data_IF_292556718327
#
_entry.id   IF_292556718327
#
_cell.length_a   1.000
_cell.length_b   1.000
_cell.length_c   1.000
_cell.angle_alpha   90.00
_cell.angle_beta   90.00
_cell.angle_gamma   90.00
#
_symmetry.space_group_name_H-M   'P 1'
#
loop_
_entity.id
_entity.type
_entity.pdbx_description
1 polymer ?
#
# COMPACT_ATOMS: atom_id res chain seq x y z
N UNK A 1 8.19 -4.53 38.72
CA UNK A 1 10.08 -4.41 38.01
C UNK A 1 10.48 -6.00 38.02
N UNK A 2 10.77 -6.20 36.89
CA UNK A 2 11.78 -7.32 36.56
C UNK A 2 13.03 -6.95 35.94
N UNK A 3 14.20 -7.00 36.57
CA UNK A 3 15.68 -6.61 35.86
C UNK A 3 15.89 -5.36 35.99
N UNK A 4 15.46 -4.32 36.70
CA UNK A 4 16.06 -2.85 36.48
C UNK A 4 15.49 -1.85 34.97
N UNK A 5 14.72 -2.67 34.40
CA UNK A 5 13.87 -2.10 33.19
C UNK A 5 13.01 -1.38 33.67
N UNK A 6 12.36 -0.13 33.40
CA UNK A 6 11.07 0.54 33.58
C UNK A 6 10.30 0.17 32.50
N UNK A 7 9.42 -0.79 32.22
CA UNK A 7 8.54 -1.04 30.83
C UNK A 7 7.81 0.10 30.86
N UNK A 8 7.25 0.74 29.58
CA UNK A 8 5.79 1.46 29.53
C UNK A 8 4.85 0.87 30.25
N UNK A 9 4.60 -0.46 29.76
CA UNK A 9 3.53 -1.45 30.05
C UNK A 9 3.22 -1.30 32.18
N UNK A 10 4.07 -0.86 31.98
CA UNK A 10 4.10 -0.93 34.27
C UNK A 10 3.79 0.24 34.88
N UNK A 11 3.84 1.23 33.83
CA UNK A 11 3.07 2.90 34.54
C UNK A 11 1.87 3.02 33.69
N UNK A 12 1.88 2.11 32.57
CA UNK A 12 0.02 2.03 32.08
C UNK A 12 -0.52 1.11 32.98
N UNK A 13 -0.05 -0.19 33.74
CA UNK A 13 -1.11 -0.78 34.58
C UNK A 13 -1.14 -0.01 35.70
N UNK A 14 0.09 1.26 36.25
CA UNK A 14 -0.43 2.08 37.47
C UNK A 14 -1.21 2.87 37.13
N UNK A 15 -1.26 2.99 35.73
CA UNK A 15 -2.63 4.32 35.75
C UNK A 15 -3.87 3.42 35.85
N UNK A 16 -4.22 2.35 35.02
CA UNK A 16 -5.15 1.83 34.87
C UNK A 16 -5.96 1.72 36.73
N UNK A 17 -4.84 1.01 36.97
CA UNK A 17 -4.91 0.88 38.65
C UNK A 17 -5.59 2.06 39.28
N UNK A 18 -5.18 3.09 39.37
CA UNK A 18 -5.51 4.43 39.30
C UNK A 18 -6.47 4.61 39.39
N UNK A 19 -7.28 4.50 38.05
CA UNK A 19 -8.72 4.93 37.34
C UNK A 19 -9.95 4.09 37.92
N UNK A 20 -9.48 2.99 38.00
CA UNK A 20 -9.77 1.79 39.01
C UNK A 20 -10.59 2.29 40.17
N UNK A 21 -9.53 2.83 40.82
CA UNK A 21 -9.38 3.09 42.62
C UNK A 21 -10.12 4.56 42.32
N UNK A 22 -10.17 5.05 41.78
CA UNK A 22 -10.73 6.41 41.48
C UNK A 22 -12.46 6.21 41.52
N UNK A 23 -13.07 5.44 40.58
CA UNK A 23 -14.24 4.94 39.94
C UNK A 23 -15.03 3.95 41.05
N UNK A 24 -14.05 2.99 42.22
CA UNK A 24 -15.09 2.32 43.26
C UNK A 24 -14.43 2.79 44.49
N UNK A 25 -13.46 3.36 44.70
CA UNK A 25 -13.08 3.65 45.99
C UNK A 25 -12.35 2.81 46.74
N UNK A 26 -11.80 1.89 45.83
CA UNK A 26 -11.23 0.54 46.29
C UNK A 26 -10.20 0.20 45.73
N UNK A 27 -8.68 -0.49 46.51
CA UNK A 27 -8.01 -0.59 46.19
C UNK A 27 -7.92 -1.79 45.35
N UNK A 28 -6.71 -1.88 43.73
CA UNK A 28 -7.45 -3.64 42.92
C UNK A 28 -7.46 -4.64 43.60
N UNK A 29 -6.71 -4.79 44.65
CA UNK A 29 -6.45 -6.24 45.78
C UNK A 29 -7.64 -6.41 46.25
N UNK A 30 -8.64 -5.48 46.71
CA UNK A 30 -9.88 -5.98 46.93
C UNK A 30 -11.54 -5.93 46.22
N UNK A 31 -10.86 -6.20 44.74
CA UNK A 31 -11.53 -5.97 43.85
C UNK A 31 -11.98 -8.04 43.36
N UNK A 32 -12.95 -8.45 43.17
CA UNK A 32 -13.68 -9.24 42.58
C UNK A 32 -12.47 -9.65 41.16
N UNK A 33 -11.80 -10.92 41.41
CA UNK A 33 -11.13 -11.34 40.04
C UNK A 33 -11.55 -12.41 39.79
N UNK A 34 -11.47 -13.08 37.95
CA UNK A 34 -11.44 -13.91 37.91
C UNK A 34 -10.94 -14.18 37.06
N UNK A 35 -9.90 -15.91 36.70
CA UNK A 35 -8.57 -15.99 36.31
C UNK A 35 -7.58 -15.08 36.44
N UNK A 36 -7.95 -14.46 37.81
CA UNK A 36 -6.35 -13.47 37.58
C UNK A 36 -6.37 -12.29 37.11
N UNK A 37 -7.76 -11.61 36.42
CA UNK A 37 -7.89 -10.44 35.74
C UNK A 37 -8.94 -9.71 36.54
N UNK A 38 -9.33 -8.74 37.08
CA UNK A 38 -10.28 -8.01 37.62
C UNK A 38 -11.70 -7.83 37.16
N UNK A 39 -12.34 -8.07 38.14
CA UNK A 39 -13.74 -8.29 37.13
C UNK A 39 -14.72 -6.65 37.09
N UNK A 40 -13.54 -5.75 36.12
CA UNK A 40 -13.96 -4.66 35.87
C UNK A 40 -15.90 -4.65 35.74
N UNK A 41 -16.83 -5.46 35.23
CA UNK A 41 -17.76 -5.09 34.76
C UNK A 41 -18.59 -5.58 35.98
N UNK A 42 -17.98 -6.16 37.00
CA UNK A 42 -19.15 -6.67 37.98
C UNK A 42 -18.87 -5.35 39.39
N UNK A 43 -18.12 -4.41 39.64
CA UNK A 43 -17.27 -3.59 39.96
C UNK A 43 -17.85 -2.45 40.14
N UNK A 44 -17.95 -1.82 38.66
CA UNK A 44 -18.54 -0.22 38.19
C UNK A 44 -19.17 -0.73 36.93
N UNK A 45 -20.36 0.71 37.31
CA UNK A 45 -21.37 0.98 36.03
C UNK A 45 -20.77 1.48 35.60
N UNK A 46 -19.84 1.40 33.90
CA UNK A 46 -19.52 2.61 33.11
C UNK A 46 -19.96 2.13 31.59
N UNK A 47 -19.65 2.81 30.93
CA UNK A 47 -19.91 2.46 29.23
C UNK A 47 -19.18 1.23 28.93
N UNK A 48 -19.55 0.10 28.04
CA UNK A 48 -19.20 -0.78 27.49
C UNK A 48 -18.13 -0.66 27.32
N UNK A 49 -17.17 0.68 26.16
CA UNK A 49 -16.13 1.03 25.73
C UNK A 49 -15.12 1.03 26.79
N UNK A 50 -15.60 1.98 27.60
CA UNK A 50 -14.15 2.21 28.76
C UNK A 50 -14.40 0.91 29.40
N UNK A 51 -15.44 0.32 30.03
CA UNK A 51 -15.04 -1.23 30.74
C UNK A 51 -13.92 -2.32 29.80
N UNK A 52 -14.16 -1.85 28.25
CA UNK A 52 -13.51 -2.73 27.96
C UNK A 52 -11.95 -2.34 27.38
N UNK A 53 -11.52 -0.87 27.40
CA UNK A 53 -10.75 -0.59 27.39
C UNK A 53 -9.80 -0.39 29.38
N UNK A 54 -10.49 -0.59 30.20
CA UNK A 54 -10.21 -0.69 31.55
C UNK A 54 -9.45 -2.02 31.49
N UNK A 55 -10.29 -2.98 30.98
CA UNK A 55 -9.69 -4.43 30.97
C UNK A 55 -8.56 -4.70 29.93
N UNK A 56 -8.42 -4.00 29.59
CA UNK A 56 -7.32 -4.14 28.38
C UNK A 56 -5.89 -3.79 28.94
N UNK A 57 -5.86 -2.29 30.33
CA UNK A 57 -4.85 -1.58 30.84
C UNK A 57 -4.15 -2.46 31.79
N UNK A 58 -5.62 -3.29 32.15
CA UNK A 58 -5.08 -4.17 33.44
C UNK A 58 -4.85 -5.57 32.89
N UNK A 59 -4.53 -6.47 31.90
CA UNK A 59 -4.35 -7.33 31.76
C UNK A 59 -3.20 -7.61 32.50
N UNK A 60 -3.10 -8.82 33.30
CA UNK A 60 -1.98 -9.48 34.01
C UNK A 60 -0.41 -9.48 32.92
N UNK A 61 -0.87 -10.13 32.06
CA UNK A 61 0.52 -10.13 31.46
C UNK A 61 0.64 -8.59 30.22
N UNK A 62 1.77 -8.47 30.05
CA UNK A 62 2.25 -7.22 29.86
C UNK A 62 1.81 -7.42 28.49
N UNK A 63 2.31 -8.48 27.84
CA UNK A 63 2.02 -9.02 25.87
C UNK A 63 1.35 -8.71 25.89
N UNK A 64 -0.14 -8.77 26.45
CA UNK A 64 -2.00 -8.66 26.32
C UNK A 64 -2.16 -6.97 26.50
N UNK A 65 -1.19 -6.18 27.09
CA UNK A 65 -1.57 -4.99 27.73
C UNK A 65 -1.05 -3.85 26.51
N UNK A 66 -1.74 -2.83 26.64
CA UNK A 66 -1.27 -1.40 25.80
C UNK A 66 0.30 -1.28 25.60
N UNK A 67 1.11 -1.55 24.13
CA UNK A 67 2.47 -1.28 24.60
C UNK A 67 2.92 0.23 24.32
N UNK A 68 1.91 1.02 24.37
CA UNK A 68 2.44 2.90 24.57
C UNK A 68 0.91 3.57 24.93
N UNK A 69 1.40 4.74 26.24
CA UNK A 69 0.46 5.37 26.17
C UNK A 69 -0.60 5.93 24.98
N UNK A 70 0.02 6.18 23.76
CA UNK A 70 -0.39 6.60 22.75
C UNK A 70 -1.47 5.42 22.39
N UNK A 71 -0.91 4.06 21.89
CA UNK A 71 -2.35 3.50 21.74
C UNK A 71 -3.20 3.12 22.58
N UNK A 72 -3.45 3.79 23.88
CA UNK A 72 -3.97 3.80 25.09
C UNK A 72 -4.87 4.81 24.58
N UNK A 73 -4.58 5.90 24.74
CA UNK A 73 -5.04 7.16 24.41
C UNK A 73 -5.92 7.08 23.02
N UNK A 74 -5.59 6.51 22.14
CA UNK A 74 -6.54 6.51 20.73
C UNK A 74 -7.57 5.51 21.04
N UNK A 75 -7.52 4.44 21.56
CA UNK A 75 -9.01 3.86 22.31
C UNK A 75 -9.65 4.51 22.91
N UNK A 76 -9.06 4.94 24.11
CA UNK A 76 -9.90 5.91 25.18
C UNK A 76 -10.63 6.73 24.28
N UNK A 77 -9.99 7.71 23.35
CA UNK A 77 -10.81 8.98 23.41
C UNK A 77 -11.87 8.35 21.86
N UNK A 78 -12.51 7.38 22.00
CA UNK A 78 -13.07 6.81 20.78
C UNK A 78 -12.99 7.43 19.31
N UNK A 79 -11.64 8.12 19.27
CA UNK A 79 -11.31 8.55 17.82
C UNK A 79 -10.50 7.11 17.40
N UNK A 80 -11.74 6.82 16.36
CA UNK A 80 -11.25 5.36 15.65
C UNK A 80 -11.11 6.57 14.37
N UNK A 81 -9.72 7.42 14.77
CA UNK A 81 -8.75 7.62 13.22
C UNK A 81 -8.21 6.19 14.02
N UNK A 82 -8.35 5.36 13.26
CA UNK A 82 -7.46 4.31 13.28
C UNK A 82 -6.42 4.85 12.07
N UNK A 83 -5.62 5.47 12.73
CA UNK A 83 -4.29 5.63 11.86
C UNK A 83 -3.64 4.18 12.78
N UNK A 84 -4.26 2.99 12.25
CA UNK A 84 -3.03 2.05 12.08
C UNK A 84 -2.17 1.98 10.98
N UNK A 85 -1.29 3.31 11.68
CA UNK A 85 -0.19 2.99 10.98
C UNK A 85 0.63 0.77 11.43
N UNK A 86 -0.35 0.41 10.67
CA UNK A 86 -0.22 -0.97 10.46
C UNK A 86 1.20 -1.00 9.61
N UNK A 87 2.10 -1.21 10.86
CA UNK A 87 3.61 -1.12 10.34
C UNK A 87 3.69 -2.81 10.64
N UNK A 88 2.86 -3.64 10.24
CA UNK A 88 3.28 -5.08 9.54
C UNK A 88 3.69 -4.73 8.49
N UNK A 89 5.45 -4.17 8.68
CA UNK A 89 6.56 -4.57 7.92
C UNK A 89 6.45 -5.73 7.21
N UNK A 90 6.10 -6.32 6.10
CA UNK A 90 6.19 -7.50 5.56
C UNK A 90 8.15 -6.40 5.40
N UNK A 91 8.48 -7.29 6.24
CA UNK A 91 10.21 -6.60 6.74
C UNK A 91 10.77 -6.20 4.93
N UNK A 92 10.61 -4.74 5.37
CA UNK A 92 11.19 -4.08 3.53
C UNK A 92 9.97 -3.63 2.69
N UNK A 93 9.14 -3.79 2.90
CA UNK A 93 7.97 -3.28 2.10
C UNK A 93 7.77 -1.71 2.53
N UNK A 94 7.69 -0.60 1.36
CA UNK A 94 7.60 0.73 0.90
C UNK A 94 6.10 0.86 1.12
N UNK A 95 4.87 0.17 0.69
CA UNK A 95 3.74 0.61 0.93
C UNK A 95 2.74 0.89 2.06
N UNK A 96 2.50 2.17 1.95
CA UNK A 96 1.98 2.50 3.25
C UNK A 96 0.19 2.81 3.21
N UNK A 97 -0.28 1.78 4.39
CA UNK A 97 -1.56 1.46 4.67
C UNK A 97 -2.45 2.30 5.70
N UNK A 98 -3.39 3.15 4.94
CA UNK A 98 -3.97 4.58 6.11
C UNK A 98 -5.54 3.43 6.12
N UNK A 99 -5.83 3.18 7.12
CA UNK A 99 -6.98 2.54 7.48
C UNK A 99 -8.39 3.51 8.18
N UNK A 100 -9.13 4.34 7.55
CA UNK A 100 -9.99 5.46 8.56
C UNK A 100 -11.38 4.02 8.50
N UNK A 101 -12.35 4.01 9.43
CA UNK A 101 -13.40 3.75 9.30
C UNK A 101 -14.65 3.41 7.78
N UNK A 102 -14.27 4.93 7.39
CA UNK A 102 -14.96 5.36 6.28
C UNK A 102 -13.80 5.35 5.10
N UNK A 103 -12.90 5.18 5.06
CA UNK A 103 -12.10 5.37 3.93
C UNK A 103 -10.51 4.01 4.00
N UNK A 104 -10.19 3.32 3.07
CA UNK A 104 -8.87 2.98 3.33
C UNK A 104 -8.06 4.03 2.14
N UNK A 105 -7.20 4.63 2.91
CA UNK A 105 -6.16 4.73 1.41
C UNK A 105 -4.94 3.94 1.52
N UNK A 106 -4.46 3.49 0.49
CA UNK A 106 -3.19 2.66 -0.10
C UNK A 106 -2.41 4.04 -1.03
N UNK A 107 -0.91 4.04 0.04
CA UNK A 107 0.07 4.65 -1.03
C UNK A 107 1.03 3.74 -1.35
N UNK A 108 1.10 3.26 -2.50
CA UNK A 108 2.34 2.94 -3.26
C UNK A 108 3.43 3.67 -3.90
N UNK A 109 4.39 4.12 -2.68
CA UNK A 109 5.66 5.04 -3.68
C UNK A 109 6.33 3.98 -5.01
N UNK A 110 7.49 5.15 -5.21
CA UNK A 110 7.54 4.91 -6.34
C UNK A 110 8.63 3.99 -6.04
N UNK A 111 9.18 2.59 -6.97
CA UNK A 111 10.09 1.67 -6.87
C UNK A 111 11.05 2.14 -6.56
N UNK A 112 11.68 3.74 -7.62
CA UNK A 112 13.28 3.92 -7.12
C UNK A 112 13.75 3.32 -8.25
N UNK A 113 15.34 3.65 -8.59
CA UNK A 113 16.11 3.75 -9.29
C UNK A 113 16.56 2.30 -8.81
N UNK A 114 16.97 1.22 -9.45
CA UNK A 114 18.09 0.05 -8.56
C UNK A 114 19.20 0.37 -9.25
N UNK A 115 20.29 -0.87 -8.81
CA UNK A 115 21.71 -0.28 -9.80
C UNK A 115 21.46 -0.80 -11.09
N UNK A 116 20.87 -2.04 -10.94
CA UNK A 116 20.80 -2.72 -12.31
C UNK A 116 20.19 -1.62 -13.55
N UNK A 117 19.04 -0.81 -12.89
CA UNK A 117 18.16 0.25 -14.08
C UNK A 117 19.49 1.15 -14.48
N UNK A 118 19.89 1.23 -13.30
CA UNK A 118 21.10 2.15 -13.67
C UNK A 118 22.16 1.50 -15.23
N UNK A 119 23.05 0.42 -15.20
CA UNK A 119 23.68 0.25 -15.80
C UNK A 119 22.75 -0.01 -16.93
N UNK A 120 21.55 -1.02 -17.03
CA UNK A 120 21.11 -1.23 -18.39
C UNK A 120 20.18 0.06 -18.89
N UNK A 121 20.16 1.48 -18.32
CA UNK A 121 19.96 2.97 -18.71
C UNK A 121 21.05 3.02 -19.61
N UNK A 122 22.27 2.95 -19.07
CA UNK A 122 23.53 3.62 -19.08
C UNK A 122 23.87 2.62 -20.72
N UNK A 123 23.95 1.63 -20.28
CA UNK A 123 23.94 0.66 -22.09
C UNK A 123 23.04 0.52 -22.91
N UNK A 124 21.50 1.00 -22.58
CA UNK A 124 20.62 1.21 -23.74
C UNK A 124 21.08 3.01 -24.75
N UNK A 125 21.66 3.74 -23.36
CA UNK A 125 22.29 5.01 -24.43
C UNK A 125 23.39 4.78 -25.01
N UNK A 126 24.31 4.11 -24.81
CA UNK A 126 25.15 3.77 -25.42
C UNK A 126 24.94 3.15 -26.59
N UNK A 127 24.11 2.57 -27.08
CA UNK A 127 23.75 1.63 -27.69
C UNK A 127 22.97 2.50 -28.76
N UNK A 128 21.92 3.27 -28.44
CA UNK A 128 21.40 4.76 -29.10
C UNK A 128 22.35 6.05 -29.22
N UNK A 129 23.13 6.34 -29.06
CA UNK A 129 24.62 7.09 -29.46
C UNK A 129 24.85 6.27 -30.26
N UNK A 130 25.69 4.85 -30.76
CA UNK A 130 26.25 3.87 -32.07
C UNK A 130 25.42 4.30 -32.72
N UNK A 131 23.86 3.43 -32.69
CA UNK A 131 23.35 3.97 -33.87
C UNK A 131 22.67 5.43 -34.60
N UNK A 132 22.91 6.16 -33.84
CA UNK A 132 22.86 7.26 -33.91
C UNK A 132 23.46 8.09 -34.95
N UNK A 133 24.93 7.67 -34.03
CA UNK A 133 25.86 7.97 -34.69
C UNK A 133 26.24 7.29 -36.31
N UNK A 134 25.75 5.86 -36.23
CA UNK A 134 26.09 5.41 -37.47
C UNK A 134 24.81 5.81 -38.44
N UNK A 135 23.59 6.00 -38.03
CA UNK A 135 22.79 6.78 -39.34
C UNK A 135 23.05 8.23 -39.77
N UNK A 136 23.65 9.11 -38.62
CA UNK A 136 24.55 10.27 -39.04
C UNK A 136 25.30 10.10 -40.11
N UNK A 137 26.26 9.12 -40.03
CA UNK A 137 27.28 8.93 -40.75
C UNK A 137 26.67 8.75 -42.43
N UNK A 138 25.91 7.80 -42.24
CA UNK A 138 25.25 7.51 -43.76
C UNK A 138 24.75 8.58 -44.39
N UNK A 139 23.63 9.30 -43.44
CA UNK A 139 23.84 10.54 -44.49
C UNK A 139 24.57 11.48 -44.51
N UNK A 140 25.78 11.88 -44.06
CA UNK A 140 26.52 12.29 -44.15
C UNK A 140 27.44 11.83 -45.59
N UNK A 141 27.83 10.62 -45.77
CA UNK A 141 28.30 9.86 -47.16
C UNK A 141 27.36 9.80 -47.68
N UNK A 142 26.06 9.79 -47.72
CA UNK A 142 24.92 9.83 -48.78
C UNK A 142 25.01 11.28 -49.51
N UNK A 143 25.05 12.24 -49.03
CA UNK A 143 24.93 13.49 -49.79
C UNK A 143 25.94 13.64 -51.01
N UNK A 144 26.47 12.45 -51.10
CA UNK A 144 27.75 12.63 -52.72
C UNK A 144 26.89 11.75 -53.55
N UNK A 145 26.59 11.73 -54.66
CA UNK A 145 25.29 11.66 -55.56
C UNK A 145 26.53 10.18 -56.28
N UNK A 146 27.74 10.29 -56.51
CA UNK A 146 28.19 9.43 -56.88
C UNK A 146 28.85 8.71 -56.17
N UNK A 147 28.36 8.78 -54.46
CA UNK A 147 28.58 7.46 -53.69
C UNK A 147 27.29 6.74 -53.71
N UNK A 148 26.61 6.82 -53.82
CA UNK A 148 25.12 6.28 -53.69
C UNK A 148 24.53 4.41 -53.95
N UNK A 149 25.12 4.44 -55.17
CA UNK A 149 25.00 2.91 -56.04
C UNK A 149 25.66 1.97 -54.93
N UNK A 150 26.57 2.29 -54.92
CA UNK A 150 28.23 1.23 -54.06
C UNK A 150 27.19 0.38 -52.82
N UNK A 151 26.89 1.67 -52.15
CA UNK A 151 26.44 1.82 -51.05
C UNK A 151 24.98 0.99 -50.49
N UNK A 152 23.92 0.80 -51.20
CA UNK A 152 22.95 0.62 -51.03
C UNK A 152 22.54 -0.68 -50.40
N UNK A 153 22.96 -1.65 -50.94
CA UNK A 153 22.57 -3.23 -50.29
C UNK A 153 23.16 -3.62 -49.37
N UNK A 154 24.67 -3.44 -48.75
CA UNK A 154 25.11 -3.81 -47.36
C UNK A 154 24.64 -2.57 -46.47
N UNK A 155 24.35 -1.63 -46.60
CA UNK A 155 24.06 -0.64 -45.64
C UNK A 155 22.74 -0.45 -45.24
N UNK A 156 21.90 -0.80 -46.47
CA UNK A 156 20.07 -0.51 -45.79
C UNK A 156 20.05 -1.64 -44.75
N UNK A 157 20.12 -2.35 -44.74
CA UNK A 157 20.03 -3.88 -43.35
C UNK A 157 20.62 -3.27 -42.21
N UNK A 158 21.91 -2.59 -42.28
CA UNK A 158 22.61 -2.07 -41.29
C UNK A 158 21.85 -1.05 -40.55
N UNK A 159 20.56 -0.09 -41.77
CA UNK A 159 19.99 1.04 -40.92
C UNK A 159 19.05 0.77 -40.50
N UNK A 160 18.41 -0.63 -41.27
CA UNK A 160 17.31 -0.62 -41.05
C UNK A 160 17.43 -1.50 -39.57
N UNK A 161 18.68 -2.26 -38.91
CA UNK A 161 18.86 -2.66 -37.45
C UNK A 161 19.15 -1.54 -36.64
N UNK A 162 19.45 -0.89 -37.34
CA UNK A 162 20.42 0.55 -36.41
C UNK A 162 18.61 1.26 -35.87
N UNK A 163 17.74 1.32 -36.44
CA UNK A 163 16.58 1.96 -36.47
C UNK A 163 15.54 1.11 -35.72
N UNK A 164 15.48 -0.34 -35.70
CA UNK A 164 14.85 -1.08 -34.90
C UNK A 164 15.22 -1.27 -33.36
N UNK A 165 16.67 -0.85 -33.33
CA UNK A 165 17.60 -0.97 -32.28
C UNK A 165 17.26 0.53 -31.64
N UNK A 166 17.40 1.65 -32.27
CA UNK A 166 16.90 2.93 -31.35
C UNK A 166 15.56 3.07 -30.47
N UNK A 167 14.53 2.02 -31.52
CA UNK A 167 12.98 2.04 -30.88
C UNK A 167 12.73 1.46 -29.63
N UNK A 168 13.87 0.41 -30.07
CA UNK A 168 13.44 -0.82 -28.76
C UNK A 168 14.23 -0.21 -27.42
N UNK A 169 15.66 0.33 -27.47
CA UNK A 169 16.03 1.15 -26.56
C UNK A 169 14.96 2.11 -26.04
N UNK A 170 14.66 3.33 -26.92
CA UNK A 170 13.89 4.20 -26.58
C UNK A 170 12.57 3.63 -25.61
N UNK A 171 12.03 2.83 -26.08
CA UNK A 171 11.15 1.93 -25.58
C UNK A 171 11.37 1.29 -24.18
N UNK A 172 12.26 0.81 -23.90
CA UNK A 172 13.03 0.50 -22.82
C UNK A 172 13.55 1.44 -21.45
N UNK A 173 13.91 2.41 -22.02
CA UNK A 173 14.47 3.50 -21.27
C UNK A 173 12.82 4.34 -20.59
N UNK A 174 11.95 4.67 -21.73
CA UNK A 174 10.82 5.10 -21.06
C UNK A 174 9.89 4.44 -20.09
N UNK A 175 9.89 2.93 -20.39
CA UNK A 175 9.42 2.04 -19.56
C UNK A 175 10.09 2.09 -18.33
N UNK A 176 11.20 2.33 -18.19
CA UNK A 176 12.01 2.28 -16.73
C UNK A 176 11.92 3.60 -16.11
N UNK A 177 11.83 5.05 -16.73
CA UNK A 177 11.45 5.91 -16.15
C UNK A 177 10.01 6.09 -15.73
N UNK A 178 9.06 5.41 -16.74
CA UNK A 178 7.52 5.17 -16.31
C UNK A 178 7.22 4.47 -14.77
N UNK A 179 8.26 3.15 -14.57
CA UNK A 179 7.73 2.40 -13.60
C UNK A 179 8.32 2.77 -12.43
N UNK A 180 10.11 3.46 -12.50
CA UNK A 180 10.49 3.82 -11.50
C UNK A 180 10.20 5.69 -10.69
N UNK A 181 9.15 6.42 -11.47
CA UNK A 181 8.77 7.49 -10.81
C UNK A 181 7.09 7.68 -10.74
N UNK A 182 6.73 6.62 -11.32
CA UNK A 182 5.17 6.76 -10.90
C UNK A 182 4.61 6.22 -9.30
N UNK A 183 4.33 7.46 -8.62
CA UNK A 183 3.74 7.44 -7.23
C UNK A 183 2.02 6.83 -7.67
N UNK A 184 1.59 5.94 -7.16
CA UNK A 184 0.20 5.66 -7.22
C UNK A 184 -0.75 5.55 -6.00
N UNK A 185 -1.59 6.38 -5.77
CA UNK A 185 -2.41 6.20 -4.24
C UNK A 185 -4.15 5.83 -4.68
N UNK A 186 -4.49 5.16 -4.08
CA UNK A 186 -5.59 4.47 -3.85
C UNK A 186 -6.47 4.68 -2.89
N UNK A 187 -7.89 5.78 -2.94
CA UNK A 187 -8.97 5.83 -1.65
C UNK A 187 -9.99 5.50 -2.04
N UNK A 188 -10.10 4.34 -1.56
CA UNK A 188 -11.31 3.32 -1.10
C UNK A 188 -12.55 4.29 -0.26
N UNK A 189 -13.68 4.37 -0.37
CA UNK A 189 -14.15 5.70 0.45
C UNK A 189 -15.65 4.46 0.64
N UNK A 190 -17.07 4.83 1.34
CA UNK A 190 -17.93 4.35 1.31
C UNK A 190 -18.86 4.27 0.30
N UNK A 191 -18.66 5.51 -0.49
CA UNK A 191 -19.36 5.74 -1.70
C UNK A 191 -18.98 5.36 -2.69
N UNK A 192 -17.75 5.92 -3.06
CA UNK A 192 -16.82 6.12 -4.12
C UNK A 192 -15.49 5.68 -3.83
N UNK A 193 -14.62 5.45 -4.69
CA UNK A 193 -12.92 4.96 -5.12
C UNK A 193 -12.52 5.99 -5.74
N UNK A 194 -11.41 6.32 -5.75
CA UNK A 194 -10.61 7.36 -6.32
C UNK A 194 -8.86 6.64 -6.23
N UNK A 195 -8.73 6.32 -7.75
CA UNK A 195 -7.09 6.04 -7.81
C UNK A 195 -6.25 7.49 -8.69
N UNK A 196 -5.70 7.98 -7.92
CA UNK A 196 -4.34 8.81 -8.65
C UNK A 196 -3.47 8.15 -8.78
N UNK A 197 -2.75 8.42 -10.30
CA UNK A 197 -1.31 8.35 -10.38
C UNK A 197 -0.98 9.59 -11.34
N UNK A 198 0.41 9.83 -10.14
CA UNK A 198 1.56 10.74 -9.81
C UNK A 198 2.41 10.58 -11.26
N UNK A 199 3.01 10.71 -12.24
CA UNK A 199 4.39 10.51 -12.56
C UNK A 199 4.65 12.68 -13.07
N UNK A 200 5.66 12.50 -11.92
CA UNK A 200 6.56 14.21 -12.23
C UNK A 200 5.02 15.39 -12.51
N UNK A 201 4.74 15.68 -13.55
CA UNK A 201 4.05 16.60 -14.19
C UNK A 201 2.46 16.08 -14.36
N UNK A 202 2.62 14.86 -14.83
CA UNK A 202 1.76 14.09 -14.86
C UNK A 202 0.57 13.76 -13.95
N UNK A 203 -0.59 14.00 -14.08
CA UNK A 203 -1.26 13.62 -12.81
C UNK A 203 -2.98 12.71 -13.55
N UNK A 204 -3.36 11.46 -13.53
CA UNK A 204 -4.19 11.28 -13.60
C UNK A 204 -5.08 11.15 -12.60
N UNK A 205 -6.31 10.99 -12.28
CA UNK A 205 -7.07 10.81 -11.78
C UNK A 205 -8.11 10.27 -12.20
N UNK A 206 -9.21 8.86 -11.56
CA UNK A 206 -10.36 8.17 -12.03
C UNK A 206 -10.98 8.15 -10.62
N UNK A 207 -12.20 8.45 -10.63
CA UNK A 207 -13.58 8.20 -9.66
C UNK A 207 -14.39 7.33 -10.18
N UNK A 208 -15.07 6.60 -9.18
CA UNK A 208 -15.95 5.08 -9.48
C UNK A 208 -16.36 5.31 -8.25
N UNK A 209 -17.85 4.19 -8.25
CA UNK A 209 -18.55 3.86 -6.96
C UNK A 209 -17.89 2.65 -6.83
N UNK A 210 -17.87 2.74 -4.99
CA UNK A 210 -17.56 1.86 -4.70
C UNK A 210 -18.32 0.28 -4.51
N UNK A 211 -19.87 0.53 -4.64
CA UNK A 211 -20.91 -0.05 -5.16
C UNK A 211 -20.31 -1.03 -6.43
N UNK A 212 -19.73 -0.70 -7.33
CA UNK A 212 -19.91 -1.15 -8.65
C UNK A 212 -18.09 -1.82 -8.59
N UNK A 213 -17.85 -2.06 -7.56
CA UNK A 213 -16.56 -2.89 -7.22
C UNK A 213 -17.16 -4.18 -7.00
N UNK A 214 -16.50 -5.58 -8.29
CA UNK A 214 -17.01 -6.51 -8.31
C UNK A 214 -15.97 -7.43 -7.94
N UNK A 215 -14.66 -7.24 -7.95
CA UNK A 215 -13.89 -8.33 -7.47
C UNK A 215 -12.10 -7.38 -7.65
N UNK A 216 -11.81 -8.19 -6.73
CA UNK A 216 -10.24 -7.66 -6.89
C UNK A 216 -9.41 -8.69 -6.55
N UNK A 217 -8.69 -8.97 -7.89
CA UNK A 217 -7.90 -10.25 -8.08
C UNK A 217 -6.14 -9.37 -8.70
N UNK A 218 -5.54 -10.81 -8.20
CA UNK A 218 -4.10 -10.44 -9.26
C UNK A 218 -4.60 -10.82 -10.30
N UNK A 219 -3.94 -9.64 -11.52
CA UNK A 219 -4.41 -10.02 -12.74
C UNK A 219 -2.09 -9.77 -13.47
N UNK A 220 -2.17 -11.83 -14.11
CA UNK A 220 -0.73 -11.91 -14.81
C UNK A 220 -0.86 -10.97 -15.57
N UNK A 221 -0.20 -9.90 -16.07
CA UNK A 221 0.33 -9.90 -17.70
C UNK A 221 0.93 -11.08 -17.87
N UNK A 222 0.74 -11.11 -19.35
CA UNK A 222 1.55 -12.20 -20.09
C UNK A 222 2.30 -11.29 -20.84
N UNK A 223 3.42 -10.36 -19.46
CA UNK A 223 4.58 -9.85 -20.10
C UNK A 223 5.62 -10.68 -18.85
N UNK A 224 6.39 -11.91 -19.47
CA UNK A 224 7.57 -12.51 -18.57
C UNK A 224 8.78 -11.57 -19.13
N UNK A 225 9.46 -10.75 -18.36
CA UNK A 225 10.56 -10.29 -18.13
C UNK A 225 11.69 -10.67 -17.10
N UNK A 226 12.87 -11.59 -17.92
CA UNK A 226 13.68 -12.29 -17.20
C UNK A 226 13.43 -13.58 -16.46
N UNK A 227 12.10 -14.38 -16.80
CA UNK A 227 11.31 -15.10 -15.97
C UNK A 227 10.74 -14.82 -14.53
N UNK A 228 10.34 -13.22 -14.92
CA UNK A 228 9.56 -13.12 -13.79
C UNK A 228 8.44 -12.70 -14.65
N UNK A 229 7.04 -12.61 -14.14
CA UNK A 229 5.81 -12.45 -14.45
C UNK A 229 5.73 -10.82 -13.61
N UNK A 230 5.08 -10.11 -14.99
CA UNK A 230 4.67 -8.30 -14.44
C UNK A 230 3.40 -8.81 -13.65
N UNK A 231 3.27 -8.57 -12.50
CA UNK A 231 1.95 -9.28 -11.73
C UNK A 231 2.03 -7.71 -11.00
N UNK A 232 0.32 -7.55 -11.44
CA UNK A 232 -0.27 -6.01 -11.67
C UNK A 232 -1.45 -6.50 -10.26
N UNK A 233 -2.18 -5.36 -9.05
CA UNK A 233 -3.34 -5.45 -8.93
C UNK A 233 -4.26 -4.91 -9.85
N UNK A 234 -5.77 -5.52 -10.20
CA UNK A 234 -6.47 -5.17 -10.60
C UNK A 234 -7.43 -4.86 -9.36
N UNK A 235 -8.35 -3.84 -9.97
CA UNK A 235 -9.49 -3.22 -9.43
C UNK A 235 -10.57 -3.69 -10.78
N UNK A 236 -11.33 -4.46 -10.62
CA UNK A 236 -12.73 -4.86 -11.39
C UNK A 236 -13.98 -4.14 -11.25
N UNK A 237 -14.28 -3.10 -12.17
CA UNK A 237 -15.60 -2.74 -12.49
C UNK A 237 -16.44 -3.43 -13.01
N UNK A 238 -17.92 -3.82 -13.56
CA UNK A 238 -18.65 -3.91 -14.21
C UNK A 238 -18.56 -4.13 -15.74
N UNK A 239 -17.66 -2.75 -15.88
CA UNK A 239 -17.54 -2.02 -16.91
C UNK A 239 -15.87 -2.08 -17.45
N UNK A 240 -15.11 -1.86 -16.45
CA UNK A 240 -13.62 -1.27 -16.55
C UNK A 240 -12.87 -2.20 -15.20
N UNK A 241 -11.12 -2.77 -15.79
CA UNK A 241 -10.21 -2.71 -15.09
C UNK A 241 -9.60 -1.81 -14.41
N UNK A 242 -9.26 -1.53 -13.34
CA UNK A 242 -8.25 -0.40 -13.19
C UNK A 242 -6.78 -0.97 -12.24
N UNK A 243 -5.93 -0.82 -13.31
CA UNK A 243 -4.70 -1.49 -12.80
C UNK A 243 -3.61 -0.75 -11.71
N UNK A 244 -3.07 -1.60 -10.92
CA UNK A 244 -2.13 -0.62 -9.58
C UNK A 244 -1.22 -1.68 -8.95
N UNK A 245 -0.67 -1.26 -8.57
CA UNK A 245 0.46 -2.04 -7.57
C UNK A 245 1.40 -2.81 -8.91
N UNK A 246 1.52 -2.16 -10.24
CA UNK A 246 2.89 -2.42 -10.86
C UNK A 246 4.14 -2.41 -10.45
N UNK A 247 4.55 -3.81 -10.20
CA UNK A 247 6.03 -3.82 -9.76
C UNK A 247 6.34 -3.88 -8.13
N UNK A 248 5.60 -4.32 -7.12
CA UNK A 248 5.24 -4.50 -6.21
C UNK A 248 5.45 -6.39 -6.41
N UNK A 249 6.61 -6.59 -5.01
CA UNK A 249 6.71 -8.46 -5.26
C UNK A 249 5.11 -9.09 -5.11
N UNK A 250 5.35 -10.33 -5.55
CA UNK A 250 3.96 -11.36 -5.28
C UNK A 250 3.28 -11.28 -3.83
N UNK A 251 4.25 -10.98 -2.84
CA UNK A 251 3.40 -11.32 -1.75
C UNK A 251 3.25 -10.11 -1.06
N UNK A 252 3.88 -8.97 -1.48
CA UNK A 252 2.78 -7.71 -1.34
C UNK A 252 1.74 -7.15 -1.88
N UNK A 253 1.19 -7.71 -2.87
CA UNK A 253 0.37 -7.76 -3.79
C UNK A 253 -0.77 -8.56 -3.13
N UNK A 254 -0.47 -9.91 -3.49
CA UNK A 254 -1.57 -11.00 -2.05
C UNK A 254 -2.00 -10.25 -1.08
N UNK A 255 -0.47 -9.85 -0.11
CA UNK A 255 -1.36 -8.73 0.76
C UNK A 255 -2.12 -8.03 1.14
N UNK A 256 -2.06 -6.90 -0.40
CA UNK A 256 -2.45 -5.60 -0.36
C UNK A 256 -3.75 -6.09 -0.96
N UNK A 257 -4.21 -7.05 -1.44
CA UNK A 257 -5.27 -7.33 -1.99
C UNK A 257 -6.04 -8.21 -0.78
N UNK A 258 -5.68 -8.55 0.42
CA UNK A 258 -6.36 -9.67 0.97
C UNK A 258 -6.87 -8.30 1.91
N UNK A 259 -6.00 -7.22 2.09
CA UNK A 259 -6.12 -6.30 3.21
C UNK A 259 -7.47 -5.08 2.81
N UNK A 260 -7.08 -5.40 0.93
CA UNK A 260 -8.14 -4.36 0.59
C UNK A 260 -9.87 -5.33 0.27
N UNK A 261 -9.75 -6.62 0.68
CA UNK A 261 -10.44 -7.07 0.25
C UNK A 261 -11.67 -7.08 2.25
N UNK A 262 -10.82 -7.56 2.76
CA UNK A 262 -10.98 -7.36 4.46
C UNK A 262 -11.63 -6.40 4.91
N UNK A 263 -11.04 -4.67 4.02
CA UNK A 263 -11.71 -3.79 4.21
C UNK A 263 -13.19 -3.53 3.77
N UNK A 264 -13.24 -3.87 2.16
CA UNK A 264 -14.88 -4.28 1.62
C UNK A 264 -15.65 -5.18 2.01
N UNK A 265 -15.18 -5.85 2.77
CA UNK A 265 -16.36 -6.87 3.42
C UNK A 265 -16.59 -6.22 4.91
N UNK A 266 -15.75 -5.71 6.09
CA UNK A 266 -16.58 -4.70 6.68
C UNK A 266 -17.56 -3.23 6.75
N UNK A 267 -17.33 -2.90 5.23
CA UNK A 267 -18.12 -1.66 4.79
C UNK A 267 -19.28 -2.28 4.17
N UNK A 268 -19.22 -3.60 3.44
CA UNK A 268 -20.28 -4.38 3.29
C UNK A 268 -21.13 -5.13 4.46
N UNK A 269 -20.76 -5.00 5.65
CA UNK A 269 -21.32 -5.81 6.67
C UNK A 269 -21.66 -4.13 7.31
N UNK A 270 -21.10 -3.22 7.90
CA UNK A 270 -21.61 -2.15 8.23
C UNK A 270 -23.31 -1.10 7.05
N UNK A 271 -22.93 -1.83 5.94
CA UNK A 271 -24.27 -1.12 5.10
C UNK A 271 -25.37 -2.28 5.75
N UNK A 272 -25.40 -3.47 5.29
CA UNK A 272 -26.41 -4.46 6.26
C UNK A 272 -26.82 -4.07 7.33
N UNK A 273 -26.15 -3.85 8.67
CA UNK A 273 -26.29 -3.20 10.28
C UNK A 273 -27.64 -2.13 9.91
N UNK A 274 -26.79 -0.95 8.94
CA UNK A 274 -27.93 0.05 8.81
C UNK A 274 -29.07 -0.23 8.08
N UNK A 275 -29.13 -1.03 7.50
CA UNK A 275 -30.54 -1.51 6.45
C UNK A 275 -31.46 -2.39 7.50
N UNK A 276 -30.77 -3.21 7.97
CA UNK A 276 -31.56 -3.71 9.37
C UNK A 276 -31.94 -2.68 10.34
N UNK A 277 -31.23 -1.77 11.08
CA UNK A 277 -32.02 -1.03 12.04
C UNK A 277 -32.93 0.22 11.74
N UNK A 278 -32.46 0.13 9.89
CA UNK A 278 -33.61 1.38 9.55
C UNK A 278 -34.49 0.53 9.36
N UNK A 279 -34.88 -0.56 9.32
CA UNK A 279 -36.25 -1.56 9.12
C UNK A 279 -36.85 -2.15 10.64
N UNK A 280 -36.36 -1.75 11.63
CA UNK A 280 -37.20 -2.06 12.90
C UNK A 280 -37.24 -0.76 13.48
N UNK A 281 -37.14 0.41 12.78
CA UNK A 281 -37.80 1.91 13.05
C UNK A 281 -38.93 2.14 12.32
N UNK A 282 -39.14 1.38 11.37
CA UNK A 282 -40.25 1.64 10.68
C UNK A 282 -41.64 0.58 10.66
#
# INVERSE_FOLDING_TARGET
QLRGKADCASDLYSLGATLLYLLTHRSPDELPQKRMKIDIRSCVEISPEFADWLEVILEPMWEDRFQSATAALNVLTNKSEMIYDVDFRVKGSRVTLKKTPSSLIVNIPPRGFRVQDFFSCLFNLFLVGWSGSYILSIMFYSASIERMLDFLPMHSIFLVVSIVVLGFCFSKIAYLLWCSARKSQIKISNNEFLIRWNFFIFNKEVKGKTVDIDKIAINNMEIEIQGKSIINCGLFDIRKAYQFGFLLEEVEQEWLIAEIQDFLEQLKFKESLKKTDKKLLD
#
